data_IF_955394029057
#
_entry.id   IF_955394029057
#
_cell.length_a   1.000
_cell.length_b   1.000
_cell.length_c   1.000
_cell.angle_alpha   90.00
_cell.angle_beta   90.00
_cell.angle_gamma   90.00
#
_symmetry.space_group_name_H-M   'P 1'
#
loop_
_entity.id
_entity.type
_entity.pdbx_description
1 polymer ?
#
# COMPACT_ATOMS: atom_id res chain seq x y z
N UNK A 1 -52.93 15.95 -19.22
CA UNK A 1 -51.50 16.55 -18.65
C UNK A 1 -51.21 15.31 -17.33
N UNK A 2 -50.47 14.69 -16.81
CA UNK A 2 -50.27 13.87 -15.96
C UNK A 2 -48.31 14.30 -15.87
N UNK A 3 -48.49 15.18 -14.87
CA UNK A 3 -46.97 15.27 -13.85
C UNK A 3 -46.81 14.60 -12.99
N UNK A 4 -45.64 13.40 -13.23
CA UNK A 4 -44.86 12.14 -12.54
C UNK A 4 -44.11 12.45 -11.96
N UNK A 5 -44.57 13.06 -10.95
CA UNK A 5 -42.68 13.40 -10.26
C UNK A 5 -42.01 12.28 -9.86
N UNK A 6 -40.98 11.92 -10.30
CA UNK A 6 -40.08 10.94 -9.73
C UNK A 6 -39.21 11.41 -8.77
N UNK A 7 -39.46 11.19 -7.96
CA UNK A 7 -38.36 11.41 -6.81
C UNK A 7 -36.83 10.97 -6.76
N UNK A 8 -36.17 11.19 -7.36
CA UNK A 8 -34.49 10.84 -7.61
C UNK A 8 -33.85 10.50 -6.04
N UNK A 9 -33.77 9.59 -5.37
CA UNK A 9 -32.91 8.87 -4.06
C UNK A 9 -31.21 8.76 -4.62
N UNK A 10 -30.94 9.76 -4.24
CA UNK A 10 -29.72 10.44 -4.04
C UNK A 10 -28.97 9.14 -2.86
N UNK A 11 -28.39 7.51 -3.58
CA UNK A 11 -27.76 7.14 -3.39
C UNK A 11 -26.19 8.02 -2.93
N UNK A 12 -26.47 8.65 -1.29
CA UNK A 12 -25.02 8.76 -0.44
C UNK A 12 -24.16 7.34 -0.33
N UNK A 13 -23.26 6.77 -1.09
CA UNK A 13 -22.42 5.72 -1.02
C UNK A 13 -21.19 6.42 -0.49
N UNK A 14 -20.97 6.89 0.87
CA UNK A 14 -19.98 7.38 2.05
C UNK A 14 -19.87 6.29 2.28
N UNK A 15 -19.49 5.41 1.50
CA UNK A 15 -18.50 3.93 2.04
C UNK A 15 -16.63 4.06 2.67
N UNK A 16 -17.21 5.43 4.05
CA UNK A 16 -15.77 5.06 4.28
C UNK A 16 -14.89 4.08 4.56
N UNK A 17 -14.28 3.67 4.01
CA UNK A 17 -13.70 2.17 4.23
C UNK A 17 -12.75 2.55 5.17
N UNK A 18 -12.90 1.61 6.02
CA UNK A 18 -11.33 2.00 7.23
C UNK A 18 -9.99 1.82 6.24
N UNK A 19 -9.49 2.75 6.56
CA UNK A 19 -8.08 2.66 5.90
C UNK A 19 -7.05 2.61 7.40
N UNK A 20 -6.88 1.14 7.30
CA UNK A 20 -5.92 0.77 8.44
C UNK A 20 -4.67 1.48 8.18
N UNK A 21 -4.43 2.50 8.71
CA UNK A 21 -2.69 2.89 7.96
C UNK A 21 -1.78 2.32 9.00
N UNK A 22 -1.24 1.10 8.80
CA UNK A 22 0.16 1.14 9.75
C UNK A 22 0.75 1.77 9.82
N UNK A 23 1.34 2.67 10.37
CA UNK A 23 2.58 3.57 10.43
C UNK A 23 3.30 1.94 11.09
N UNK A 24 3.98 1.56 10.11
CA UNK A 24 4.97 0.62 10.91
C UNK A 24 5.92 1.89 11.61
N UNK A 25 5.92 1.92 12.55
CA UNK A 25 7.19 2.78 13.64
C UNK A 25 8.00 1.59 13.85
N UNK A 26 9.66 1.92 13.18
CA UNK A 26 10.45 0.79 13.35
C UNK A 26 10.90 1.04 14.23
N UNK A 27 10.44 1.66 15.72
CA UNK A 27 10.95 1.84 17.19
C UNK A 27 10.34 0.63 18.18
N UNK A 28 9.62 -0.63 17.47
CA UNK A 28 9.41 -1.39 18.69
C UNK A 28 10.63 -3.25 17.89
N UNK A 29 11.58 -2.64 18.10
CA UNK A 29 12.68 -3.68 18.60
C UNK A 29 13.71 -3.72 19.79
N UNK A 30 12.28 -4.02 20.53
CA UNK A 30 13.24 -4.26 22.32
C UNK A 30 14.74 -4.68 22.00
N UNK A 31 15.43 -4.12 21.76
CA UNK A 31 17.06 -4.43 22.06
C UNK A 31 17.33 -3.75 23.74
N UNK A 32 16.83 -4.95 24.42
CA UNK A 32 17.59 -4.54 25.98
C UNK A 32 19.49 -5.02 26.22
N UNK A 33 19.71 -3.91 25.71
CA UNK A 33 21.33 -4.07 26.39
C UNK A 33 21.80 -3.11 27.04
N UNK A 34 22.04 -2.86 28.32
CA UNK A 34 23.22 -2.60 29.07
C UNK A 34 24.27 -1.91 28.71
N UNK A 35 24.65 -1.05 27.86
CA UNK A 35 25.90 0.17 27.64
C UNK A 35 25.97 0.80 28.60
N UNK A 36 26.79 1.05 29.33
CA UNK A 36 27.31 2.40 30.04
C UNK A 36 28.30 3.53 28.85
N UNK A 37 27.97 4.69 29.15
CA UNK A 37 27.91 5.88 28.64
C UNK A 37 28.95 6.01 27.77
N UNK A 38 28.93 6.00 26.05
CA UNK A 38 30.08 6.56 25.40
C UNK A 38 29.32 7.34 23.96
N UNK A 39 29.73 8.10 23.44
CA UNK A 39 29.57 9.27 22.61
C UNK A 39 29.61 8.69 21.14
N UNK A 40 28.92 7.29 20.98
CA UNK A 40 28.55 6.73 19.45
C UNK A 40 27.32 7.11 18.73
N UNK A 41 26.26 7.03 19.25
CA UNK A 41 25.30 7.06 19.05
C UNK A 41 24.52 8.07 17.85
N UNK A 42 25.24 9.36 17.98
CA UNK A 42 24.90 10.43 17.28
C UNK A 42 25.04 10.17 15.48
N UNK A 43 26.11 9.70 15.40
CA UNK A 43 26.14 9.33 14.21
C UNK A 43 25.39 7.99 13.69
N UNK A 44 24.99 6.90 13.84
CA UNK A 44 23.96 5.88 13.66
C UNK A 44 22.52 6.74 13.30
N UNK A 45 22.03 7.59 14.22
CA UNK A 45 21.06 7.75 14.19
C UNK A 45 20.70 9.18 12.85
N UNK A 46 21.67 9.74 12.45
CA UNK A 46 22.10 10.89 11.84
C UNK A 46 21.93 10.05 10.20
N UNK A 47 22.52 9.07 10.48
CA UNK A 47 22.62 8.04 9.25
C UNK A 47 21.28 7.22 8.76
N UNK A 48 20.82 7.14 10.12
CA UNK A 48 19.01 6.79 9.84
C UNK A 48 18.22 7.29 9.41
N UNK A 49 18.37 8.63 9.70
CA UNK A 49 17.78 10.04 9.81
C UNK A 49 18.02 10.57 7.99
N UNK A 50 19.37 10.32 7.34
CA UNK A 50 19.50 10.17 6.01
C UNK A 50 19.09 9.72 5.35
N UNK A 51 18.23 7.70 5.48
CA UNK A 51 17.46 6.70 4.51
C UNK A 51 16.72 7.75 4.47
N UNK A 52 16.21 7.89 3.45
CA UNK A 52 15.05 9.04 3.12
C UNK A 52 14.00 9.18 3.35
N UNK A 53 12.92 9.93 3.51
CA UNK A 53 11.58 9.86 3.70
C UNK A 53 10.89 8.83 3.01
N UNK A 54 10.49 7.25 3.35
CA UNK A 54 10.11 6.31 2.66
C UNK A 54 8.35 6.28 3.19
N UNK A 55 7.36 6.33 1.85
CA UNK A 55 5.92 6.04 1.99
C UNK A 55 5.93 4.76 1.77
N UNK A 56 5.06 4.31 3.01
CA UNK A 56 4.42 2.74 2.16
C UNK A 56 3.41 2.22 2.42
N UNK A 57 2.15 2.21 1.77
CA UNK A 57 0.93 1.87 2.03
C UNK A 57 0.80 0.70 1.44
N UNK A 58 -0.25 -0.18 2.24
CA UNK A 58 -0.45 -1.63 2.19
C UNK A 58 -1.78 -1.59 2.34
N UNK A 59 -2.41 -2.51 1.04
CA UNK A 59 -3.69 -2.97 0.46
C UNK A 59 -3.37 -4.60 0.99
N UNK A 60 -5.11 -4.61 1.29
CA UNK A 60 -5.71 -6.04 1.18
C UNK A 60 -7.24 -6.02 1.71
N UNK A 61 -7.78 -6.75 0.95
CA UNK A 61 -9.56 -7.24 1.16
C UNK A 61 -9.62 -8.35 -0.07
N UNK A 62 -10.77 -8.97 0.80
CA UNK A 62 -11.39 -9.82 0.41
C UNK A 62 -12.54 -9.86 -0.46
N UNK A 63 -12.92 -10.03 -1.82
CA UNK A 63 -13.90 -9.24 -2.57
C UNK A 63 -15.25 -10.35 -2.42
N UNK A 64 -14.34 -11.76 -1.61
CA UNK A 64 -15.96 -12.65 -1.77
C UNK A 64 -14.75 -13.91 -0.93
N UNK A 65 -15.80 -14.88 -0.58
CA UNK A 65 -15.23 -15.91 0.37
C UNK A 65 -13.74 -16.75 -0.39
N UNK A 66 -13.95 -16.46 -1.59
CA UNK A 66 -12.46 -17.36 -2.69
C UNK A 66 -11.44 -16.39 -2.79
N UNK A 67 -11.84 -15.28 -3.06
CA UNK A 67 -11.38 -13.88 -4.02
C UNK A 67 -10.82 -12.88 -2.71
N UNK A 68 -9.27 -12.87 -3.16
CA UNK A 68 -8.63 -12.10 -2.33
C UNK A 68 -8.04 -10.85 -3.04
N UNK A 69 -7.83 -9.47 -2.55
CA UNK A 69 -7.06 -9.02 -3.42
C UNK A 69 -5.54 -7.93 -2.51
N UNK A 70 -4.60 -7.68 -2.56
CA UNK A 70 -3.65 -7.26 -2.23
C UNK A 70 -2.63 -6.55 -3.06
N UNK A 71 -2.10 -5.65 -2.32
CA UNK A 71 -0.93 -4.82 -3.02
C UNK A 71 -0.74 -3.58 -2.03
N UNK A 72 0.51 -3.10 -2.74
CA UNK A 72 0.93 -2.00 -1.82
C UNK A 72 1.50 -0.60 -2.50
N UNK A 73 1.76 0.50 -1.95
CA UNK A 73 2.24 1.65 -2.91
C UNK A 73 3.43 1.81 -1.71
N UNK A 74 4.73 2.37 -2.71
CA UNK A 74 5.79 2.74 -1.93
C UNK A 74 6.38 3.62 -2.85
N UNK A 75 6.41 5.06 -2.61
CA UNK A 75 7.67 5.61 -2.56
C UNK A 75 8.32 6.28 -1.76
N UNK A 76 9.56 7.11 -2.68
CA UNK A 76 11.02 7.44 -1.81
C UNK A 76 11.07 9.03 -2.69
N UNK A 77 12.20 9.87 -2.37
CA UNK A 77 12.48 10.78 -3.43
C UNK A 77 13.01 10.25 -4.72
N UNK A 78 13.79 9.05 -4.92
CA UNK A 78 14.25 8.82 -6.37
C UNK A 78 12.94 7.85 -6.98
N UNK A 79 12.33 7.71 -6.37
CA UNK A 79 11.68 5.88 -7.27
C UNK A 79 9.88 5.78 -6.24
N UNK A 80 9.31 5.37 -7.26
CA UNK A 80 7.92 4.73 -6.70
C UNK A 80 7.29 3.49 -7.40
N UNK A 81 6.31 2.72 -6.78
CA UNK A 81 6.24 1.92 -7.15
C UNK A 81 4.69 1.50 -6.55
N UNK A 82 3.58 0.59 -7.69
CA UNK A 82 2.70 0.37 -7.40
C UNK A 82 2.36 -0.87 -7.84
N UNK A 83 2.02 -1.51 -7.12
CA UNK A 83 1.31 -3.23 -7.46
C UNK A 83 0.47 -3.77 -6.41
N UNK A 84 -0.72 -4.10 -7.56
CA UNK A 84 -1.86 -4.85 -7.32
C UNK A 84 -2.18 -6.39 -7.37
N UNK A 85 -2.44 -7.05 -6.49
CA UNK A 85 -2.66 -8.36 -7.74
C UNK A 85 -3.80 -9.04 -7.02
N UNK A 86 -4.65 -10.02 -7.46
CA UNK A 86 -5.69 -10.63 -7.18
C UNK A 86 -5.91 -12.25 -7.50
N UNK A 87 -6.30 -12.50 -6.33
CA UNK A 87 -6.14 -13.84 -6.05
C UNK A 87 -7.36 -14.62 -6.30
N UNK A 88 -7.94 -15.58 -7.04
CA UNK A 88 -9.42 -16.12 -6.91
C UNK A 88 -8.93 -17.71 -6.62
N UNK A 89 -9.17 -18.28 -5.44
CA UNK A 89 -9.09 -19.78 -4.73
C UNK A 89 -10.05 -20.53 -5.96
N UNK A 90 -11.02 -20.40 -5.74
CA UNK A 90 -11.85 -21.19 -6.88
C UNK A 90 -11.83 -21.49 -7.95
N UNK A 91 -11.37 -20.64 -8.94
CA UNK A 91 -11.14 -20.80 -10.26
C UNK A 91 -9.36 -20.71 -10.53
N UNK A 92 -8.63 -20.95 -9.37
CA UNK A 92 -7.02 -20.92 -9.24
C UNK A 92 -6.61 -19.78 -10.09
N UNK A 93 -6.76 -18.77 -10.19
CA UNK A 93 -6.91 -17.70 -11.14
C UNK A 93 -5.89 -16.57 -10.35
N UNK A 94 -5.11 -16.13 -10.80
CA UNK A 94 -3.95 -15.35 -10.49
C UNK A 94 -3.61 -14.13 -11.61
N UNK A 95 -4.37 -12.43 -11.09
CA UNK A 95 -3.50 -11.60 -11.91
C UNK A 95 -3.19 -10.61 -11.70
N UNK A 96 -2.39 -9.63 -11.86
CA UNK A 96 -1.81 -8.54 -11.64
C UNK A 96 -0.98 -7.44 -12.16
N UNK A 97 -1.25 -6.53 -11.39
CA UNK A 97 -0.22 -5.68 -12.63
C UNK A 97 0.69 -4.53 -11.29
N UNK A 98 1.85 -3.73 -11.90
CA UNK A 98 2.64 -3.03 -11.34
C UNK A 98 2.86 -1.72 -12.14
N UNK A 99 2.95 -0.64 -11.51
CA UNK A 99 3.54 0.21 -11.79
C UNK A 99 4.62 0.94 -11.35
N UNK A 100 5.47 2.15 -12.11
CA UNK A 100 6.92 1.86 -11.17
C UNK A 100 7.64 3.11 -12.01
N UNK A 101 7.99 4.41 -11.29
CA UNK A 101 8.75 5.10 -11.71
C UNK A 101 9.90 6.22 -11.07
N UNK A 102 10.62 6.50 -11.76
CA UNK A 102 11.86 7.14 -11.31
C UNK A 102 11.55 8.63 -11.48
N UNK A 103 12.78 9.43 -10.72
CA UNK A 103 13.18 10.64 -10.58
C UNK A 103 13.96 11.09 -11.84
N UNK A 104 13.87 10.52 -12.77
CA UNK A 104 14.81 10.67 -14.50
C UNK A 104 13.75 10.66 -15.22
N UNK A 105 12.39 10.15 -15.10
CA UNK A 105 11.21 9.91 -15.53
C UNK A 105 11.07 9.01 -16.88
N UNK A 106 12.33 7.87 -15.65
CA UNK A 106 12.08 6.46 -16.14
C UNK A 106 10.54 5.74 -16.29
N UNK A 107 9.95 5.15 -16.51
CA UNK A 107 8.39 4.47 -16.08
C UNK A 107 8.06 3.10 -16.87
N UNK A 108 7.62 2.16 -16.25
CA UNK A 108 7.12 1.25 -16.69
C UNK A 108 5.67 0.42 -16.11
N UNK A 109 4.55 0.12 -16.87
CA UNK A 109 3.59 -0.98 -16.44
C UNK A 109 3.84 -2.29 -17.26
N UNK A 110 3.30 -3.42 -16.09
CA UNK A 110 3.44 -4.74 -16.34
C UNK A 110 1.69 -5.19 -16.08
N UNK A 111 1.13 -6.36 -16.71
CA UNK A 111 -0.17 -6.94 -16.67
C UNK A 111 0.47 -7.75 -16.60
N UNK A 112 0.02 -9.14 -15.49
CA UNK A 112 -0.19 -10.36 -16.00
C UNK A 112 -1.38 -10.85 -15.46
N UNK A 113 -1.80 -12.29 -16.08
CA UNK A 113 -2.54 -13.04 -15.65
C UNK A 113 -2.38 -14.76 -15.89
N UNK A 114 -1.92 -15.28 -15.13
CA UNK A 114 -1.86 -16.83 -15.03
C UNK A 114 -3.03 -18.12 -14.79
N UNK A 115 -4.03 -17.41 -15.97
CA UNK A 115 -4.74 -18.85 -15.87
C UNK A 115 -4.58 -19.52 -17.03
N UNK A 116 -4.45 -20.73 -16.33
CA UNK A 116 -3.91 -22.31 -16.81
C UNK A 116 -4.67 -23.26 -16.93
#
# INVERSE_FOLDING_TARGET
MIILWQTLIIMNVNAKKPRVRMEIDMSSSKLQTVINEEPVQNNFKNGLLKKGQFFRDLFSAHLSEHEIEFGHVCENPNEWEQRFERKDMGRNSYQGKIKWGNKNGDYGEHYWDLNH
#
